data_IF_069328213754
#
_entry.id   IF_069328213754
#
_cell.length_a   1.000
_cell.length_b   1.000
_cell.length_c   1.000
_cell.angle_alpha   90.00
_cell.angle_beta   90.00
_cell.angle_gamma   90.00
#
_symmetry.space_group_name_H-M   'P 1'
#
loop_
_entity.id
_entity.type
_entity.pdbx_description
1 polymer ?
#
# COMPACT_ATOMS: atom_id res chain seq x y z
N UNK A 1 7.60 -22.37 3.34
CA UNK A 1 7.80 -22.07 4.86
C UNK A 1 8.20 -20.49 5.28
N UNK A 2 9.53 -20.56 5.42
CA UNK A 2 10.64 -19.54 5.91
C UNK A 2 9.76 -17.96 5.03
N UNK A 3 9.65 -17.99 3.74
CA UNK A 3 9.02 -16.86 3.04
C UNK A 3 7.90 -16.22 3.78
N UNK A 4 6.83 -17.36 3.88
CA UNK A 4 5.26 -17.23 4.74
C UNK A 4 5.93 -16.95 6.09
N UNK A 5 6.74 -17.38 6.83
CA UNK A 5 6.84 -17.08 8.36
C UNK A 5 7.87 -15.47 8.59
N UNK A 6 8.67 -15.00 7.40
CA UNK A 6 9.08 -13.67 7.44
C UNK A 6 8.14 -13.12 7.41
N UNK A 7 7.48 -12.72 5.53
CA UNK A 7 6.24 -12.07 5.53
C UNK A 7 5.18 -11.95 7.02
N UNK A 8 4.35 -12.96 7.40
CA UNK A 8 3.95 -12.96 8.31
C UNK A 8 4.59 -12.24 9.97
N UNK A 9 5.70 -12.32 10.16
CA UNK A 9 6.19 -11.66 11.29
C UNK A 9 6.25 -9.81 10.79
N UNK A 10 6.76 -10.00 9.64
CA UNK A 10 6.63 -8.33 9.14
C UNK A 10 5.22 -7.57 9.35
N UNK A 11 4.15 -8.26 8.74
CA UNK A 11 2.26 -7.72 8.91
C UNK A 11 2.51 -7.95 10.63
N UNK A 12 2.78 -8.70 11.45
CA UNK A 12 2.72 -8.85 12.40
C UNK A 12 3.03 -7.55 13.90
N UNK A 13 4.53 -7.56 12.86
CA UNK A 13 5.19 -6.72 13.74
C UNK A 13 4.56 -4.97 13.36
N UNK A 14 4.55 -5.01 11.95
CA UNK A 14 3.81 -3.79 11.53
C UNK A 14 2.07 -3.28 12.87
N UNK A 15 1.38 -4.35 12.68
CA UNK A 15 -0.20 -4.46 13.37
C UNK A 15 0.57 -4.14 14.67
N UNK A 16 1.46 -4.21 15.65
CA UNK A 16 1.69 -4.48 16.86
C UNK A 16 2.48 -2.94 17.30
N UNK A 17 2.99 -2.34 16.27
CA UNK A 17 3.33 -1.42 16.49
C UNK A 17 2.65 0.05 16.28
N UNK A 18 1.72 -0.11 15.02
CA UNK A 18 0.12 0.65 15.22
C UNK A 18 -0.60 0.41 16.09
N UNK A 19 -0.84 -0.41 16.97
CA UNK A 19 -1.31 -0.69 18.29
C UNK A 19 -0.85 0.21 19.47
N UNK A 20 0.57 0.59 19.41
CA UNK A 20 1.15 1.03 20.41
C UNK A 20 1.06 2.43 19.99
N UNK A 21 1.24 2.87 18.65
CA UNK A 21 0.62 4.11 18.17
C UNK A 21 -0.57 4.96 18.65
N UNK A 22 -1.85 4.18 18.67
CA UNK A 22 -3.52 4.58 18.54
C UNK A 22 -3.39 4.20 20.07
N UNK A 23 -4.40 4.82 20.76
CA UNK A 23 -4.68 4.49 21.94
C UNK A 23 -6.44 3.93 21.61
N UNK A 24 -6.90 3.97 20.42
CA UNK A 24 -7.89 3.59 20.05
C UNK A 24 -8.15 2.31 19.43
N UNK A 25 -8.80 1.05 19.51
CA UNK A 25 -9.17 0.20 18.55
C UNK A 25 -9.53 0.54 16.94
N UNK A 26 -10.62 1.63 16.80
CA UNK A 26 -11.31 1.78 15.99
C UNK A 26 -10.05 2.53 15.02
N UNK A 27 -9.09 3.42 14.94
CA UNK A 27 -8.38 4.07 14.40
C UNK A 27 -7.09 3.24 14.31
N UNK A 28 -7.00 2.15 14.85
CA UNK A 28 -5.64 0.82 14.27
C UNK A 28 -6.32 0.73 12.89
N UNK A 29 -7.33 0.20 12.38
CA UNK A 29 -7.36 0.00 11.16
C UNK A 29 -6.70 0.78 9.59
N UNK A 30 -7.37 1.79 10.05
CA UNK A 30 -6.90 2.73 8.79
C UNK A 30 -5.45 3.43 8.98
N UNK A 31 -4.95 3.64 10.30
CA UNK A 31 -3.33 3.73 10.42
C UNK A 31 -2.50 2.54 9.60
N UNK A 32 -2.86 1.31 10.18
CA UNK A 32 -2.39 0.52 9.61
C UNK A 32 -2.23 0.26 8.06
N UNK A 33 -3.82 0.52 7.42
CA UNK A 33 -3.93 0.48 5.93
C UNK A 33 -2.84 1.79 5.42
N UNK A 34 -2.83 3.04 6.06
CA UNK A 34 -2.26 4.32 6.09
C UNK A 34 -0.45 3.90 5.89
N UNK A 35 -0.13 3.35 6.80
CA UNK A 35 1.16 2.19 6.70
C UNK A 35 1.59 1.78 5.86
N UNK A 36 1.18 1.26 5.19
CA UNK A 36 1.19 0.36 3.77
C UNK A 36 1.04 0.53 2.27
N UNK A 37 0.42 1.58 2.52
CA UNK A 37 -0.22 1.89 1.25
C UNK A 37 -0.12 3.33 1.05
N UNK A 38 0.58 3.99 2.13
CA UNK A 38 0.20 5.84 1.95
C UNK A 38 1.19 6.08 0.40
N UNK A 39 2.48 5.74 0.45
CA UNK A 39 3.33 5.99 -0.43
C UNK A 39 2.56 6.29 -1.91
N UNK A 40 2.10 4.91 -2.78
CA UNK A 40 1.45 4.46 -3.53
C UNK A 40 -0.03 5.44 -3.90
N UNK A 41 -0.86 5.84 -2.46
CA UNK A 41 -1.91 6.61 -2.41
C UNK A 41 -1.79 8.10 -2.54
N UNK A 42 -0.63 8.48 -2.06
CA UNK A 42 -0.13 9.67 -2.50
C UNK A 42 0.59 10.00 -3.90
N UNK A 43 1.41 9.29 -4.42
CA UNK A 43 1.59 9.34 -5.58
C UNK A 43 0.30 8.98 -7.06
N UNK A 44 -0.51 8.55 -6.58
CA UNK A 44 -1.69 8.08 -7.18
C UNK A 44 -2.60 9.26 -6.94
N UNK A 45 -2.66 10.12 -6.05
CA UNK A 45 -3.41 11.34 -5.79
C UNK A 45 -2.76 12.36 -6.54
N UNK A 46 -1.34 12.42 -6.28
CA UNK A 46 -0.74 13.79 -6.93
C UNK A 46 -0.64 13.66 -8.18
N UNK A 47 -0.12 12.42 -8.97
CA UNK A 47 -0.46 12.12 -10.39
C UNK A 47 -1.68 12.30 -11.49
N UNK A 48 -3.06 12.06 -10.28
CA UNK A 48 -3.99 12.40 -10.93
C UNK A 48 -4.65 13.99 -11.11
N UNK A 49 -3.98 14.77 -10.30
CA UNK A 49 -4.29 15.85 -9.80
C UNK A 49 -3.15 16.66 -10.92
N UNK A 50 -2.26 15.92 -10.99
CA UNK A 50 -1.35 16.72 -12.18
C UNK A 50 -1.54 16.67 -13.63
N UNK A 51 -2.35 15.20 -13.79
CA UNK A 51 -2.67 15.18 -14.84
C UNK A 51 -4.14 16.32 -15.39
N UNK A 52 -4.84 16.53 -14.56
CA UNK A 52 -5.90 17.20 -14.54
C UNK A 52 -5.65 18.98 -14.74
N UNK A 53 -4.49 19.28 -14.27
CA UNK A 53 -3.89 20.90 -14.43
C UNK A 53 -2.61 21.24 -15.07
N UNK A 54 -1.92 20.02 -15.18
CA UNK A 54 -0.56 20.59 -16.38
C UNK A 54 -1.16 20.03 -17.71
N UNK A 55 -0.94 20.53 -18.92
CA UNK A 55 -0.76 20.25 -19.65
C UNK A 55 0.19 19.10 -20.77
N UNK A 56 -0.09 18.52 -20.97
CA UNK A 56 0.99 17.45 -21.53
C UNK A 56 1.29 16.30 -20.33
N UNK A 57 1.18 16.30 -19.14
CA UNK A 57 1.35 15.75 -18.13
C UNK A 57 1.41 13.99 -18.46
N UNK A 58 2.04 13.00 -18.28
CA UNK A 58 1.68 11.82 -18.70
C UNK A 58 1.84 10.98 -17.58
N UNK A 59 0.44 10.72 -17.26
CA UNK A 59 0.84 9.35 -15.92
C UNK A 59 1.15 8.17 -16.24
N UNK A 60 2.42 8.18 -16.76
CA UNK A 60 3.25 6.78 -16.59
C UNK A 60 3.36 6.36 -15.33
N UNK A 61 2.90 5.64 -14.46
CA UNK A 61 3.52 5.17 -12.92
C UNK A 61 4.67 4.13 -13.18
N UNK A 62 5.76 5.05 -13.10
CA UNK A 62 7.39 4.13 -12.87
C UNK A 62 7.11 3.49 -11.99
N UNK A 63 6.37 3.20 -10.51
CA UNK A 63 6.90 2.47 -9.84
C UNK A 63 7.88 2.93 -8.88
N UNK A 64 8.33 3.90 -8.80
CA UNK A 64 9.69 4.50 -7.94
C UNK A 64 9.04 4.46 -6.85
N UNK A 65 8.20 4.83 -6.36
CA UNK A 65 7.27 5.18 -4.86
C UNK A 65 6.89 3.98 -4.33
N UNK A 66 7.03 2.71 -5.37
CA UNK A 66 6.21 1.37 -4.39
C UNK A 66 7.01 0.73 -3.36
N UNK A 67 8.52 1.24 -3.45
CA UNK A 67 9.10 0.74 -1.96
C UNK A 67 8.89 1.05 -0.68
N UNK A 68 8.32 2.23 -0.44
CA UNK A 68 7.62 2.92 0.73
C UNK A 68 6.36 2.44 1.05
N UNK A 69 5.57 1.32 -0.16
CA UNK A 69 4.36 0.46 0.17
C UNK A 69 4.74 -0.06 0.07
N UNK A 70 4.96 -1.30 1.67
CA UNK A 70 5.31 -2.51 1.40
C UNK A 70 4.61 -3.26 1.28
N UNK A 71 3.47 -3.66 1.49
CA UNK A 71 2.85 -4.37 0.71
C UNK A 71 3.00 -4.83 -0.33
N UNK A 72 2.50 -3.51 -1.27
CA UNK A 72 1.90 -2.92 -2.93
C UNK A 72 3.39 -3.54 -2.94
N UNK A 73 4.83 -3.42 -2.71
CA UNK A 73 6.56 -3.72 -3.11
C UNK A 73 6.31 -5.08 -3.03
N UNK A 74 5.99 -5.70 -2.47
CA UNK A 74 6.12 -7.31 -2.07
C UNK A 74 5.42 -8.07 -3.12
N UNK A 75 4.22 -7.67 -3.05
CA UNK A 75 2.94 -8.31 -4.20
C UNK A 75 3.57 -8.26 -5.52
N UNK A 76 4.39 -6.95 -5.81
CA UNK A 76 4.73 -6.56 -7.44
C UNK A 76 6.10 -7.49 -7.36
N UNK A 77 6.96 -7.66 -6.38
CA UNK A 77 8.96 -8.17 -6.84
C UNK A 77 8.42 -9.33 -5.95
N UNK A 78 7.74 -9.99 -4.93
CA UNK A 78 8.23 -11.53 -4.91
C UNK A 78 6.84 -11.95 -5.62
N UNK A 79 7.63 -12.87 -6.62
CA UNK A 79 6.89 -13.56 -7.83
C UNK A 79 6.86 -15.34 -7.52
N UNK A 80 6.45 -15.83 -8.26
CA UNK A 80 6.99 -17.33 -7.73
C UNK A 80 6.74 -18.02 -9.43
N UNK A 81 8.04 -17.69 -9.81
CA UNK A 81 8.63 -18.21 -11.09
C UNK A 81 8.26 -19.56 -11.66
N UNK A 82 7.17 -19.84 -12.37
CA UNK A 82 7.04 -21.52 -13.02
C UNK A 82 7.26 -21.45 -14.54
N UNK A 83 8.36 -22.75 -14.59
CA UNK A 83 8.77 -23.27 -15.15
C UNK A 83 8.24 -24.37 -15.44
N UNK A 84 7.30 -24.29 -17.01
CA UNK A 84 6.95 -25.85 -17.42
C UNK A 84 7.34 -26.09 -18.35
N UNK A 85 7.43 -27.38 -18.53
CA UNK A 85 8.15 -28.32 -20.09
C UNK A 85 6.63 -28.71 -20.90
N UNK A 86 6.09 -28.41 -21.87
CA UNK A 86 5.83 -29.21 -22.32
C UNK A 86 5.68 -30.85 -23.24
N UNK A 87 5.00 -31.76 -22.90
CA UNK A 87 5.27 -33.32 -22.85
C UNK A 87 4.34 -33.10 -24.10
N UNK A 88 4.53 -33.92 -25.00
CA UNK A 88 3.29 -35.00 -25.71
C UNK A 88 3.03 -36.16 -25.01
N UNK A 89 1.90 -36.36 -24.87
CA UNK A 89 1.34 -37.36 -24.08
C UNK A 89 0.26 -38.19 -25.45
N UNK A 90 -0.16 -39.21 -25.09
CA UNK A 90 -0.87 -40.17 -25.79
C UNK A 90 -2.32 -40.65 -25.14
N UNK A 91 -3.34 -39.94 -25.87
CA UNK A 91 -4.89 -40.85 -25.13
C UNK A 91 -5.01 -41.93 -25.39
N UNK A 92 -5.45 -42.77 -24.71
CA UNK A 92 -6.00 -44.15 -24.97
C UNK A 92 -5.96 -44.89 -26.67
N UNK A 93 -7.00 -43.90 -27.03
CA UNK A 93 -7.52 -43.57 -28.50
C UNK A 93 -6.10 -43.58 -29.62
N UNK A 94 -4.94 -43.20 -29.05
CA UNK A 94 -3.43 -43.10 -29.89
C UNK A 94 -3.49 -41.43 -30.33
N UNK A 95 -4.24 -40.34 -30.03
CA UNK A 95 -4.39 -38.81 -30.29
C UNK A 95 -3.13 -38.52 -29.36
N UNK A 96 -2.25 -38.21 -30.28
CA UNK A 96 -1.23 -37.48 -29.49
C UNK A 96 -1.86 -35.91 -28.98
N UNK A 97 -1.82 -35.49 -27.66
CA UNK A 97 -2.10 -34.34 -26.84
C UNK A 97 -0.63 -33.80 -26.24
N UNK A 98 -0.84 -32.17 -26.31
CA UNK A 98 0.81 -31.92 -25.15
C UNK A 98 -0.20 -31.22 -24.09
N UNK A 99 0.61 -31.61 -22.54
CA UNK A 99 0.34 -31.62 -21.17
C UNK A 99 1.60 -30.48 -20.81
N UNK A 100 1.49 -29.60 -20.38
CA UNK A 100 2.33 -28.70 -19.45
C UNK A 100 2.53 -29.36 -18.05
N UNK A 101 3.80 -29.93 -17.93
CA UNK A 101 4.16 -30.32 -16.62
C UNK A 101 4.81 -29.31 -15.46
N UNK A 102 4.62 -29.03 -14.71
CA UNK A 102 5.13 -28.05 -13.91
C UNK A 102 6.60 -28.83 -13.42
N UNK A 103 8.24 -28.03 -14.10
CA UNK A 103 9.01 -28.76 -13.34
C UNK A 103 10.06 -28.28 -12.23
N UNK A 104 9.47 -26.93 -12.19
CA UNK A 104 10.05 -25.92 -11.26
C UNK A 104 9.43 -24.62 -10.76
N UNK A 105 9.31 -24.27 -9.74
CA UNK A 105 8.59 -22.91 -9.07
C UNK A 105 9.82 -22.45 -8.32
N UNK A 106 10.57 -21.19 -8.42
CA UNK A 106 11.24 -21.26 -8.04
C UNK A 106 10.59 -19.31 -7.50
N UNK A 107 10.72 -19.00 -5.72
CA UNK A 107 10.76 -17.46 -5.64
C UNK A 107 11.85 -16.76 -5.91
N UNK A 108 11.24 -15.91 -6.98
CA UNK A 108 11.90 -14.68 -7.59
C UNK A 108 12.33 -13.77 -6.45
N UNK A 109 13.35 -12.50 -5.76
CA UNK A 109 13.33 -12.00 -5.10
C UNK A 109 13.08 -12.09 -3.74
N UNK A 110 13.95 -13.33 -3.20
CA UNK A 110 13.27 -13.84 -1.85
C UNK A 110 14.15 -13.26 -1.10
N UNK A 111 15.04 -12.45 -1.02
CA UNK A 111 15.72 -11.43 0.02
C UNK A 111 15.42 -10.34 0.37
N UNK A 112 14.11 -9.61 -0.75
CA UNK A 112 13.42 -8.86 -0.22
C UNK A 112 12.53 -9.16 0.97
N UNK A 113 11.92 -10.81 1.51
CA UNK A 113 11.63 -11.15 2.54
C UNK A 113 12.37 -11.14 3.64
N UNK A 114 13.73 -11.33 3.56
CA UNK A 114 14.73 -10.89 4.41
C UNK A 114 14.88 -9.38 4.98
N UNK A 115 14.43 -8.88 4.06
CA UNK A 115 14.75 -7.14 4.24
C UNK A 115 13.30 -6.81 5.40
N UNK A 116 12.06 -7.24 5.27
CA UNK A 116 11.07 -6.81 5.40
C UNK A 116 11.11 -7.50 6.80
N UNK A 117 11.54 -8.86 6.46
CA UNK A 117 11.72 -9.15 7.94
C UNK A 117 12.39 -8.26 8.87
N UNK A 118 13.42 -8.22 8.57
CA UNK A 118 14.42 -7.18 9.26
C UNK A 118 14.39 -5.58 9.81
N UNK A 119 13.29 -5.13 8.88
CA UNK A 119 11.92 -3.82 9.50
C UNK A 119 11.33 -4.32 10.08
N UNK A 120 10.90 -5.77 9.84
CA UNK A 120 9.61 -6.07 11.04
C UNK A 120 10.37 -6.28 12.05
N UNK A 121 11.84 -6.55 12.61
CA UNK A 121 12.37 -6.79 13.70
C UNK A 121 12.32 -5.55 14.26
N UNK A 122 13.00 -4.59 13.52
CA UNK A 122 13.63 -3.06 13.92
C UNK A 122 11.63 -2.14 14.64
N UNK A 123 10.45 -2.82 14.00
CA UNK A 123 9.33 -1.92 14.14
C UNK A 123 8.81 -2.95 15.17
N UNK A 124 9.15 -4.01 15.72
CA UNK A 124 8.77 -4.59 16.96
C UNK A 124 9.46 -4.36 18.00
N UNK A 125 11.23 -4.11 18.15
CA UNK A 125 11.52 -3.27 18.91
C UNK A 125 11.40 -1.63 19.20
N UNK A 126 10.94 -1.07 18.11
CA UNK A 126 10.02 0.53 18.49
C UNK A 126 8.93 0.34 19.32
N UNK A 127 7.86 -1.06 18.98
CA UNK A 127 6.49 -1.27 19.34
C UNK A 127 7.18 -1.14 20.96
N UNK A 128 8.33 -1.68 21.30
CA UNK A 128 8.47 -2.84 22.68
C UNK A 128 9.15 -1.17 23.62
N UNK A 129 9.60 -0.29 22.84
CA UNK A 129 10.35 1.77 23.07
C UNK A 129 8.57 1.90 23.55
N UNK A 130 7.89 2.30 22.60
CA UNK A 130 6.79 2.85 23.07
C UNK A 130 5.64 2.06 23.99
N UNK A 131 5.93 1.50 24.40
CA UNK A 131 4.88 0.19 25.16
C UNK A 131 5.78 0.51 26.37
N UNK A 132 6.87 0.31 26.50
CA UNK A 132 7.79 1.02 28.34
C UNK A 132 7.52 2.61 28.54
N UNK A 133 6.76 3.38 27.37
CA UNK A 133 7.07 4.77 27.75
C UNK A 133 5.47 5.23 27.32
N UNK A 134 4.67 4.59 27.61
CA UNK A 134 3.40 4.77 27.26
C UNK A 134 2.41 4.86 28.76
N UNK A 135 1.88 5.98 28.80
CA UNK A 135 1.08 6.21 29.97
C UNK A 135 -0.58 5.76 29.59
N UNK A 136 -0.71 5.32 30.75
CA UNK A 136 -2.68 4.59 30.87
C UNK A 136 -3.43 6.16 30.64
N UNK A 137 -2.92 6.91 30.66
CA UNK A 137 -4.13 8.33 30.68
C UNK A 137 -4.35 8.31 28.77
N UNK A 138 -3.66 7.75 28.03
CA UNK A 138 -3.74 7.63 26.64
C UNK A 138 -4.72 7.25 26.14
N UNK A 139 -5.51 6.03 26.58
CA UNK A 139 -6.32 4.58 26.35
C UNK A 139 -7.17 5.63 26.03
N UNK A 140 -7.84 5.94 24.75
CA UNK A 140 -8.93 6.22 23.96
C UNK A 140 -8.35 7.35 22.94
N UNK A 141 -7.61 7.85 23.18
CA UNK A 141 -6.77 8.67 21.81
C UNK A 141 -6.61 8.15 20.65
N UNK A 142 -6.99 8.92 19.77
CA UNK A 142 -6.77 8.10 18.07
C UNK A 142 -4.25 8.00 17.80
N UNK A 143 -4.17 8.89 18.31
CA UNK A 143 -2.64 8.87 18.12
C UNK A 143 -2.28 9.10 20.10
N UNK A 144 -1.59 8.25 20.60
CA UNK A 144 -1.16 8.16 21.97
C UNK A 144 -0.07 8.95 21.75
N UNK A 145 1.07 9.10 20.93
CA UNK A 145 2.00 9.84 21.18
C UNK A 145 1.67 11.22 20.70
N UNK A 146 2.10 12.41 21.45
CA UNK A 146 2.07 13.48 21.10
C UNK A 146 2.77 14.34 20.42
N UNK A 147 4.04 14.04 19.92
CA UNK A 147 4.94 14.34 18.73
C UNK A 147 4.08 14.42 17.76
N UNK A 148 3.76 12.90 17.48
CA UNK A 148 2.61 12.68 16.55
C UNK A 148 1.32 12.66 15.61
N UNK A 149 0.73 13.60 17.20
CA UNK A 149 -0.88 13.95 17.01
C UNK A 149 -0.93 15.29 15.73
N UNK A 150 -0.34 16.43 15.81
CA UNK A 150 0.31 17.32 14.81
C UNK A 150 0.33 16.89 13.74
N UNK A 151 1.53 16.06 13.04
CA UNK A 151 1.60 15.54 12.19
C UNK A 151 0.30 14.44 11.46
N UNK A 152 -0.25 13.88 12.42
CA UNK A 152 -0.91 12.92 12.17
C UNK A 152 -2.73 14.20 11.41
N UNK A 153 -2.51 14.70 12.39
CA UNK A 153 -4.09 15.41 12.57
C UNK A 153 -4.10 16.39 11.12
N UNK A 154 -3.22 16.97 10.73
CA UNK A 154 -2.51 17.67 9.02
C UNK A 154 -2.27 16.96 7.88
N UNK A 155 -2.01 15.97 8.33
CA UNK A 155 -1.60 15.14 7.37
C UNK A 155 -3.17 14.00 6.84
N UNK A 156 -3.94 13.32 7.70
CA UNK A 156 -5.57 13.38 7.30
C UNK A 156 -6.35 14.16 6.87
N UNK A 157 -6.06 15.38 7.63
CA UNK A 157 -7.19 16.42 6.49
C UNK A 157 -6.40 16.58 5.49
N UNK A 158 -5.24 16.98 5.24
CA UNK A 158 -5.31 16.99 3.75
C UNK A 158 -5.26 15.72 2.97
N UNK A 159 -5.14 14.62 3.31
CA UNK A 159 -5.92 13.57 2.44
C UNK A 159 -7.33 13.53 2.22
N UNK A 160 -8.16 14.23 3.32
CA UNK A 160 -9.67 13.91 3.08
C UNK A 160 -9.68 15.14 2.57
N UNK A 161 -9.36 16.41 2.41
CA UNK A 161 -9.53 17.35 1.57
C UNK A 161 -9.47 16.88 -0.05
N UNK A 162 -7.63 16.56 -0.13
CA UNK A 162 -7.82 15.85 -1.67
C UNK A 162 -8.82 14.82 -2.32
N UNK A 163 -9.08 14.02 -1.52
CA UNK A 163 -9.87 12.64 -1.68
C UNK A 163 -11.53 13.10 -1.75
N UNK A 164 -11.42 13.89 -0.77
CA UNK A 164 -13.21 14.59 -0.53
C UNK A 164 -13.48 15.60 -1.90
N UNK A 165 -12.04 16.49 -2.29
CA UNK A 165 -12.48 17.42 -2.94
C UNK A 165 -12.98 16.80 -4.61
N UNK A 166 -12.22 15.95 -5.08
CA UNK A 166 -11.89 15.13 -5.83
C UNK A 166 -13.45 14.25 -5.96
N UNK A 167 -13.69 13.58 -5.00
CA UNK A 167 -14.97 13.07 -4.79
C UNK A 167 -16.23 14.17 -5.19
N UNK A 168 -16.43 15.46 -4.87
CA UNK A 168 -16.90 16.51 -5.24
C UNK A 168 -17.15 16.81 -6.10
N UNK A 169 -15.56 17.08 -6.99
CA UNK A 169 -15.78 17.34 -8.37
C UNK A 169 -15.95 16.67 -9.29
N UNK A 170 -16.03 15.62 -8.96
CA UNK A 170 -16.71 14.47 -10.04
C UNK A 170 -17.80 14.07 -9.19
N UNK A 171 -18.68 14.35 -8.74
CA UNK A 171 -20.08 14.25 -8.46
C UNK A 171 -20.87 15.63 -9.09
N UNK A 172 -20.44 16.68 -9.13
CA UNK A 172 -21.43 17.80 -9.34
C UNK A 172 -20.44 18.67 -10.73
N UNK A 173 -19.20 18.31 -10.86
CA UNK A 173 -18.72 19.07 -12.32
C UNK A 173 -18.05 17.95 -13.35
N UNK A 174 -17.79 16.83 -13.05
CA UNK A 174 -17.43 15.79 -14.04
C UNK A 174 -18.46 16.12 -15.35
N UNK A 175 -20.13 16.30 -14.98
CA UNK A 175 -20.86 16.26 -16.66
C UNK A 175 -20.76 17.22 -17.36
N UNK A 176 -19.68 18.39 -16.42
CA UNK A 176 -19.51 19.66 -17.24
C UNK A 176 -18.33 20.33 -18.18
N UNK A 177 -17.76 19.13 -17.75
CA UNK A 177 -16.56 18.69 -18.80
C UNK A 177 -16.38 18.55 -20.26
N UNK A 178 -15.97 19.61 -20.84
CA UNK A 178 -15.60 19.76 -22.02
C UNK A 178 -14.40 19.50 -22.79
N UNK A 179 -13.58 18.88 -21.81
CA UNK A 179 -11.88 18.27 -22.15
C UNK A 179 -11.48 16.93 -21.30
N UNK A 180 -10.05 17.11 -21.49
CA UNK A 180 -9.34 16.36 -20.56
C UNK A 180 -9.10 16.61 -19.37
N UNK A 181 -9.00 18.19 -18.81
CA UNK A 181 -8.60 18.71 -17.71
C UNK A 181 -9.42 19.37 -17.03
N UNK A 182 -8.81 19.70 -15.78
CA UNK A 182 -10.05 19.99 -14.73
C UNK A 182 -9.85 21.69 -14.92
N UNK A 183 -11.62 21.91 -14.83
CA UNK A 183 -11.53 23.39 -14.34
C UNK A 183 -11.39 24.19 -13.39
N UNK A 184 -10.39 25.45 -13.29
CA UNK A 184 -9.77 25.55 -12.17
C UNK A 184 -10.39 25.92 -11.14
N UNK A 185 -11.23 26.64 -11.47
CA UNK A 185 -12.11 27.29 -10.10
C UNK A 185 -12.87 26.50 -9.65
N UNK A 186 -13.67 25.20 -9.79
CA UNK A 186 -14.45 24.63 -9.71
C UNK A 186 -13.64 23.49 -8.53
N UNK A 187 -12.50 23.03 -9.15
CA UNK A 187 -11.94 22.25 -8.51
C UNK A 187 -11.00 22.74 -7.14
N UNK A 188 -10.68 24.14 -7.43
CA UNK A 188 -10.48 24.99 -5.92
C UNK A 188 -11.24 25.06 -4.77
N UNK A 189 -12.67 25.59 -5.54
CA UNK A 189 -13.60 25.34 -4.40
C UNK A 189 -13.89 24.37 -3.81
N UNK A 190 -13.81 22.99 -4.39
CA UNK A 190 -13.90 21.56 -3.87
C UNK A 190 -13.15 20.78 -2.88
N UNK A 191 -11.59 21.74 -3.50
CA UNK A 191 -10.84 21.46 -2.10
C UNK A 191 -10.96 22.44 -1.14
#
# INVERSE_FOLDING_TARGET
VLAVLGESFFYFSSATFVAFITGNAFAMPPLYALLHFLAVLLDWLISSFAQGFIFGFSTYYTGEVEWLSPTVYLVNNVRCARQYVEVQQTFPDGTPYTSRLLTSADLESFWLIGVYALVGLALAALALILYRRRRSETAGDVVAVGWLRPVFRYGVAGLCALLGGQLLYSLFWYGFQQGAYYDTLPMVVCL
#
